data_IF_174056722993
#
_entry.id   IF_174056722993
#
_cell.length_a   1.000
_cell.length_b   1.000
_cell.length_c   1.000
_cell.angle_alpha   90.00
_cell.angle_beta   90.00
_cell.angle_gamma   90.00
#
_symmetry.space_group_name_H-M   'P 1'
#
loop_
_entity.id
_entity.type
_entity.pdbx_description
1 polymer ?
#
# COMPACT_ATOMS: atom_id res chain seq x y z
N UNK A 1 -2.58 18.62 17.26
CA UNK A 1 -3.20 18.75 16.17
C UNK A 1 -3.48 17.49 15.44
N UNK A 2 -2.63 16.16 15.33
CA UNK A 2 -2.35 14.48 15.39
C UNK A 2 -4.09 14.08 15.95
N UNK A 3 -4.62 14.49 17.29
CA UNK A 3 -5.34 14.00 17.73
C UNK A 3 -6.63 14.27 17.01
N UNK A 4 -6.80 15.86 16.69
CA UNK A 4 -7.99 15.87 16.36
C UNK A 4 -8.20 15.34 14.69
N UNK A 5 -6.85 15.04 13.81
CA UNK A 5 -7.14 14.50 12.85
C UNK A 5 -7.76 13.06 13.63
N UNK A 6 -7.34 12.45 14.06
CA UNK A 6 -7.26 11.21 14.58
C UNK A 6 -9.04 11.04 14.87
N UNK A 7 -9.64 12.11 15.48
CA UNK A 7 -10.82 12.24 15.94
C UNK A 7 -12.15 12.10 14.76
N UNK A 8 -11.56 13.12 13.94
CA UNK A 8 -12.56 12.95 12.66
C UNK A 8 -11.98 12.31 11.77
N UNK A 9 -10.67 11.30 11.30
CA UNK A 9 -11.01 10.43 10.48
C UNK A 9 -11.67 9.07 11.21
N UNK A 10 -11.68 8.91 12.70
CA UNK A 10 -12.78 8.03 12.94
C UNK A 10 -13.87 8.13 12.87
N UNK A 11 -14.73 10.19 13.57
CA UNK A 11 -15.96 9.72 13.58
C UNK A 11 -16.61 9.62 11.43
N UNK A 12 -15.70 9.77 11.00
CA UNK A 12 -15.86 9.71 9.63
C UNK A 12 -15.81 7.95 9.27
N UNK A 13 -14.96 7.54 9.68
CA UNK A 13 -15.33 6.13 9.77
C UNK A 13 -16.76 5.61 10.15
N UNK A 14 -17.33 5.85 11.25
CA UNK A 14 -18.32 5.51 12.03
C UNK A 14 -19.16 6.03 11.01
N UNK A 15 -19.45 7.31 10.55
CA UNK A 15 -20.43 7.69 9.82
C UNK A 15 -20.69 6.23 8.64
N UNK A 16 -19.22 6.06 7.56
CA UNK A 16 -19.45 5.16 6.34
C UNK A 16 -19.68 4.00 6.95
N UNK A 17 -19.33 3.15 7.76
CA UNK A 17 -20.14 2.55 8.50
C UNK A 17 -21.26 2.44 8.72
N UNK A 18 -22.09 3.13 9.19
CA UNK A 18 -23.56 3.42 9.63
C UNK A 18 -24.51 3.64 8.36
N UNK A 19 -23.75 4.02 6.93
CA UNK A 19 -24.44 4.36 5.76
C UNK A 19 -24.61 3.29 4.94
N UNK A 20 -23.35 2.61 5.07
CA UNK A 20 -23.15 1.24 4.80
C UNK A 20 -22.88 0.12 5.47
N UNK A 21 -23.72 -0.19 6.43
CA UNK A 21 -23.57 -1.48 7.01
C UNK A 21 -22.85 -2.98 6.41
N UNK A 22 -23.47 -2.90 4.97
CA UNK A 22 -22.91 -4.12 4.54
C UNK A 22 -21.47 -3.86 3.28
N UNK A 23 -21.25 -2.29 3.55
CA UNK A 23 -19.70 -2.10 2.52
C UNK A 23 -19.69 -2.11 1.25
N UNK A 24 -21.16 -1.92 1.10
CA UNK A 24 -21.78 -1.50 -0.68
C UNK A 24 -22.04 -0.01 -0.63
N UNK A 25 -22.08 0.06 -2.20
CA UNK A 25 -22.05 1.31 -2.39
C UNK A 25 -23.45 2.49 -1.61
N UNK A 26 -22.92 3.64 -1.42
CA UNK A 26 -24.44 4.22 -0.78
C UNK A 26 -25.00 4.92 -1.69
N UNK A 27 -26.18 4.97 -1.44
CA UNK A 27 -27.72 5.52 -2.06
C UNK A 27 -27.24 7.04 -2.39
N UNK A 28 -27.13 7.13 -4.18
CA UNK A 28 -26.49 9.07 -4.25
C UNK A 28 -26.92 10.09 -3.70
N UNK A 29 -28.59 9.60 -3.07
CA UNK A 29 -28.89 10.89 -2.51
C UNK A 29 -28.76 10.87 -0.63
N UNK A 30 -28.04 10.06 -0.52
CA UNK A 30 -27.36 10.13 0.98
C UNK A 30 -25.95 10.82 0.96
N UNK A 31 -25.45 10.14 -0.03
CA UNK A 31 -23.92 11.07 0.46
C UNK A 31 -23.27 11.15 -1.54
N UNK A 32 -23.41 12.52 -2.16
CA UNK A 32 -22.58 12.54 -3.39
C UNK A 32 -21.15 12.34 -3.34
N UNK A 33 -20.57 11.60 -4.51
CA UNK A 33 -19.48 11.27 -4.79
C UNK A 33 -18.22 12.21 -5.12
N UNK A 34 -18.87 13.70 -5.67
CA UNK A 34 -18.19 14.69 -5.68
C UNK A 34 -17.54 15.20 -4.56
N UNK A 35 -18.75 15.26 -3.45
CA UNK A 35 -18.20 15.98 -2.00
C UNK A 35 -17.27 15.36 -1.07
N UNK A 36 -17.28 13.56 -1.23
CA UNK A 36 -16.23 13.06 -0.66
C UNK A 36 -14.98 12.60 -1.12
N UNK A 37 -13.94 13.75 -0.59
CA UNK A 37 -12.62 13.70 -1.19
C UNK A 37 -11.81 12.50 -0.97
N UNK A 38 -11.36 11.58 -1.56
CA UNK A 38 -10.47 10.62 -1.16
C UNK A 38 -9.06 10.94 -0.85
N UNK A 39 -8.83 11.86 -1.53
CA UNK A 39 -7.09 12.18 -1.72
C UNK A 39 -7.04 13.25 -0.62
N UNK A 40 -7.49 13.82 -0.26
CA UNK A 40 -7.24 14.46 1.77
C UNK A 40 -7.14 13.06 2.68
N UNK A 41 -7.51 11.97 2.36
CA UNK A 41 -7.49 10.63 3.48
C UNK A 41 -5.89 10.28 2.93
N UNK A 42 -5.51 10.00 1.67
CA UNK A 42 -4.40 9.96 1.52
C UNK A 42 -3.36 11.13 1.57
N UNK A 43 -3.97 12.17 1.26
CA UNK A 43 -2.51 13.09 1.71
C UNK A 43 -2.38 13.37 3.72
N UNK A 44 -3.41 13.26 4.74
CA UNK A 44 -3.30 13.07 5.92
C UNK A 44 -2.40 11.45 5.94
N UNK A 45 -2.30 10.46 5.26
CA UNK A 45 -1.07 9.42 5.02
C UNK A 45 0.01 10.15 4.95
N UNK A 46 -0.10 10.58 4.09
CA UNK A 46 1.62 11.23 3.39
C UNK A 46 2.10 12.11 4.08
N UNK A 47 1.31 13.27 4.63
CA UNK A 47 2.08 13.81 5.41
C UNK A 47 2.47 13.82 7.00
N UNK A 48 1.09 12.60 7.88
CA UNK A 48 1.46 12.34 8.83
C UNK A 48 3.13 11.66 9.26
N UNK A 49 3.32 11.32 10.78
CA UNK A 49 4.09 10.44 10.84
C UNK A 49 3.84 9.68 12.20
N UNK A 50 2.53 10.01 12.58
CA UNK A 50 1.97 9.47 13.87
C UNK A 50 1.48 7.91 13.37
N UNK A 51 1.52 6.89 13.62
CA UNK A 51 1.47 5.61 13.27
C UNK A 51 -0.32 5.09 13.25
N UNK A 52 -0.63 6.05 15.09
CA UNK A 52 -2.21 5.73 14.84
C UNK A 52 -2.81 6.59 13.70
N UNK A 53 -2.84 7.51 13.21
CA UNK A 53 -3.35 8.79 12.30
C UNK A 53 -3.19 7.66 11.29
N UNK A 54 -2.11 6.75 10.19
CA UNK A 54 -1.92 6.13 9.16
C UNK A 54 -3.08 4.72 9.50
N UNK A 55 -3.40 4.54 11.13
CA UNK A 55 -4.27 3.49 10.94
C UNK A 55 -5.48 3.72 11.09
N UNK A 56 -6.21 4.85 11.04
CA UNK A 56 -7.50 5.70 10.94
C UNK A 56 -7.41 5.41 9.76
N UNK A 57 -6.84 6.28 9.31
CA UNK A 57 -7.09 6.28 7.81
C UNK A 57 -6.96 5.53 6.75
N UNK A 58 -6.43 4.33 7.09
CA UNK A 58 -6.39 3.11 6.24
C UNK A 58 -7.61 1.70 6.65
N UNK A 59 -7.89 2.34 7.76
CA UNK A 59 -9.50 1.55 8.05
C UNK A 59 -10.30 2.57 7.34
N UNK A 60 -10.37 3.76 6.81
CA UNK A 60 -11.25 4.69 6.63
C UNK A 60 -11.46 4.65 4.90
N UNK A 61 -10.05 3.94 4.72
CA UNK A 61 -10.25 3.87 3.04
C UNK A 61 -10.22 2.53 2.59
N UNK A 62 -10.20 1.54 3.75
CA UNK A 62 -10.86 0.64 3.90
C UNK A 62 -11.90 0.12 3.10
N UNK A 63 -12.98 0.76 4.15
CA UNK A 63 -14.70 1.42 4.10
C UNK A 63 -14.80 1.93 3.15
N UNK A 64 -14.27 3.14 2.76
CA UNK A 64 -14.22 3.79 1.22
C UNK A 64 -14.37 3.47 0.33
N UNK A 65 -13.28 1.86 0.40
CA UNK A 65 -13.45 1.34 -1.23
C UNK A 65 -14.22 0.61 -1.68
N UNK A 66 -15.10 0.37 -0.23
CA UNK A 66 -16.65 -0.50 -1.05
C UNK A 66 -17.30 0.46 -1.37
N UNK A 67 -17.56 1.85 -1.20
CA UNK A 67 -18.35 2.65 -1.23
C UNK A 67 -18.10 3.77 -2.76
N UNK A 68 -16.72 4.28 -2.80
CA UNK A 68 -16.00 4.51 -4.03
C UNK A 68 -14.90 4.22 -4.16
N UNK A 69 -15.28 2.99 -5.10
CA UNK A 69 -13.81 2.14 -5.23
C UNK A 69 -13.25 2.50 -6.39
N UNK A 70 -13.68 3.43 -7.69
CA UNK A 70 -12.92 4.10 -8.42
C UNK A 70 -12.16 5.40 -8.00
N UNK A 71 -12.50 6.31 -7.18
CA UNK A 71 -11.59 7.15 -6.16
C UNK A 71 -10.58 6.62 -5.67
N UNK A 72 -10.61 5.41 -4.79
CA UNK A 72 -9.67 4.95 -4.11
C UNK A 72 -8.50 3.92 -5.03
N UNK A 73 -9.03 3.88 -6.22
CA UNK A 73 -8.29 3.02 -7.37
C UNK A 73 -7.37 3.88 -8.04
N UNK A 74 -7.84 5.29 -8.25
CA UNK A 74 -6.84 6.93 -8.67
C UNK A 74 -5.95 6.95 -7.67
N UNK A 75 -5.86 6.17 -6.31
CA UNK A 75 -4.86 6.77 -5.73
C UNK A 75 -4.06 5.62 -5.16
N UNK A 76 -4.59 4.29 -5.57
CA UNK A 76 -4.13 3.19 -5.40
C UNK A 76 -2.47 2.77 -5.04
N UNK A 77 -1.54 3.52 -5.98
CA UNK A 77 -0.23 3.33 -5.61
C UNK A 77 -0.04 4.30 -4.75
N UNK A 78 -0.58 5.34 -3.85
CA UNK A 78 -0.25 6.32 -2.73
C UNK A 78 0.13 5.28 -1.51
N UNK A 79 -1.79 4.81 -1.59
CA UNK A 79 -1.48 3.87 -0.51
C UNK A 79 -0.97 3.21 -0.31
N UNK A 80 -0.60 1.62 -1.35
CA UNK A 80 0.18 0.77 -0.92
C UNK A 80 1.56 1.12 -0.91
N UNK A 81 2.13 2.21 -1.50
CA UNK A 81 3.67 2.53 -1.28
C UNK A 81 3.99 2.79 0.11
N UNK A 82 2.82 3.63 0.85
CA UNK A 82 2.95 4.41 1.70
C UNK A 82 2.96 3.21 2.87
N UNK A 83 1.77 2.35 2.83
CA UNK A 83 1.69 1.35 3.65
C UNK A 83 2.96 0.04 3.70
N UNK A 84 3.72 -0.31 2.95
CA UNK A 84 4.91 -0.91 2.72
C UNK A 84 6.21 -0.59 3.12
N UNK A 85 6.30 1.21 3.01
CA UNK A 85 7.22 2.10 3.19
C UNK A 85 7.40 2.56 4.92
N UNK A 86 5.95 2.67 5.89
CA UNK A 86 5.50 2.72 7.06
C UNK A 86 4.68 2.02 7.97
N UNK A 87 3.90 1.02 7.59
CA UNK A 87 3.08 0.21 8.18
C UNK A 87 3.32 -1.18 8.48
N UNK A 88 3.92 -1.65 7.38
CA UNK A 88 4.11 -3.18 7.12
C UNK A 88 5.55 -3.47 7.93
N UNK A 89 6.60 -2.08 8.53
CA UNK A 89 7.91 -2.22 8.91
C UNK A 89 7.74 -2.42 10.46
N UNK A 90 5.92 -1.57 11.09
CA UNK A 90 5.89 -1.86 12.39
C UNK A 90 5.87 -3.31 12.93
N UNK A 91 6.49 -3.59 14.03
CA UNK A 91 6.19 -4.80 14.90
C UNK A 91 4.84 -4.48 16.25
N UNK A 92 3.74 -4.58 15.66
CA UNK A 92 2.68 -4.45 16.57
C UNK A 92 1.38 -5.20 16.08
N UNK A 93 0.87 -5.73 16.67
CA UNK A 93 -0.37 -6.34 16.31
C UNK A 93 -0.90 -5.87 15.47
N UNK A 94 -1.56 -4.45 15.99
CA UNK A 94 -2.51 -3.89 15.25
C UNK A 94 -2.45 -3.09 13.48
N UNK A 95 -0.98 -2.55 13.72
CA UNK A 95 -0.57 -3.21 12.57
C UNK A 95 -0.83 -3.67 11.28
N UNK A 96 -0.55 -4.90 11.59
CA UNK A 96 -0.98 -5.74 10.99
C UNK A 96 -2.20 -6.85 10.47
N UNK A 97 -3.54 -6.14 12.12
CA UNK A 97 -4.66 -6.45 11.71
C UNK A 97 -5.48 -5.19 10.95
N UNK A 98 -4.49 -3.89 10.76
CA UNK A 98 -4.75 -2.71 9.55
C UNK A 98 -4.74 -3.24 8.75
N UNK A 99 -3.42 -3.98 8.35
CA UNK A 99 -3.07 -3.95 6.97
C UNK A 99 -4.11 -5.24 5.91
N UNK A 100 -4.31 -6.26 7.40
CA UNK A 100 -4.83 -7.18 6.63
C UNK A 100 -6.85 -6.73 6.32
N UNK A 101 -6.78 -5.83 7.26
CA UNK A 101 -8.49 -5.32 6.60
C UNK A 101 -8.39 -4.91 5.57
N UNK A 102 -7.46 -3.67 5.25
CA UNK A 102 -7.03 -2.82 4.15
C UNK A 102 -6.92 -3.40 2.57
N UNK A 103 -6.20 -4.86 3.12
CA UNK A 103 -6.09 -5.70 1.65
C UNK A 103 -7.25 -6.37 1.41
N UNK A 104 -8.02 -6.64 2.44
CA UNK A 104 -9.33 -7.42 2.24
C UNK A 104 -10.39 -6.76 1.93
N UNK A 105 -10.74 -5.25 1.57
CA UNK A 105 -11.15 -4.27 1.53
C UNK A 105 -11.24 -3.88 0.55
N UNK A 106 -10.22 -3.45 -0.02
CA UNK A 106 -9.42 -2.88 -0.93
C UNK A 106 -9.54 -3.65 -2.24
N UNK A 107 -8.91 -4.96 -2.10
CA UNK A 107 -8.59 -5.58 -3.34
C UNK A 107 -9.74 -6.07 -3.94
N UNK A 108 -10.36 -6.87 -3.20
CA UNK A 108 -11.52 -7.28 -4.35
C UNK A 108 -12.89 -6.20 -4.46
N UNK A 109 -12.54 -4.83 -4.30
CA UNK A 109 -13.71 -3.32 -4.43
C UNK A 109 -12.43 -3.15 -6.01
N UNK A 110 -11.68 -2.98 -5.66
CA UNK A 110 -10.61 -3.33 -7.48
C UNK A 110 -11.16 -3.96 -8.66
N UNK A 111 -11.32 -5.23 -7.86
CA UNK A 111 -12.18 -6.28 -8.91
C UNK A 111 -13.26 -6.32 -9.82
N UNK A 112 -13.95 -5.74 -8.61
CA UNK A 112 -15.44 -5.33 -8.78
C UNK A 112 -15.77 -4.16 -9.28
N UNK A 113 -15.06 -3.12 -9.32
CA UNK A 113 -15.67 -1.90 -9.76
C UNK A 113 -14.91 -1.69 -11.61
N UNK A 114 -14.37 -2.42 -12.05
CA UNK A 114 -13.93 -2.76 -13.41
C UNK A 114 -14.65 -4.01 -13.94
N UNK A 115 -16.07 -4.11 -13.51
CA UNK A 115 -17.22 -4.83 -14.16
C UNK A 115 -17.33 -5.05 -15.62
N UNK A 116 -16.61 -4.35 -16.57
CA UNK A 116 -17.06 -4.61 -17.71
C UNK A 116 -16.05 -5.99 -18.12
N UNK A 117 -16.70 -6.90 -18.71
CA UNK A 117 -15.75 -8.34 -19.17
C UNK A 117 -15.29 -8.52 -20.60
N UNK A 118 -14.29 -7.24 -20.63
CA UNK A 118 -13.74 -6.77 -21.72
C UNK A 118 -12.02 -7.34 -21.42
N UNK A 119 -11.29 -8.13 -22.57
CA UNK A 119 -10.13 -8.33 -22.28
C UNK A 119 -8.96 -7.58 -21.85
N UNK A 120 -9.24 -6.13 -22.13
CA UNK A 120 -8.99 -5.04 -21.93
C UNK A 120 -8.66 -4.59 -20.42
N UNK A 121 -9.65 -4.64 -19.76
CA UNK A 121 -10.08 -4.47 -18.30
C UNK A 121 -9.43 -5.37 -17.73
N UNK A 122 -9.39 -6.70 -17.96
CA UNK A 122 -9.22 -7.87 -16.90
C UNK A 122 -7.04 -7.54 -17.11
N UNK A 123 -6.64 -7.21 -18.11
CA UNK A 123 -5.53 -6.59 -18.22
C UNK A 123 -4.91 -5.38 -17.30
N UNK A 124 -5.70 -4.52 -17.42
CA UNK A 124 -5.26 -3.45 -16.09
C UNK A 124 -5.57 -4.05 -15.31
N UNK A 125 -6.21 -4.60 -14.21
CA UNK A 125 -6.65 -5.18 -13.15
C UNK A 125 -5.39 -6.50 -12.72
N UNK A 126 -4.96 -6.87 -13.58
CA UNK A 126 -3.59 -7.58 -13.61
C UNK A 126 -2.05 -6.75 -13.49
N UNK A 127 -2.68 -5.81 -14.24
CA UNK A 127 -1.14 -4.98 -13.76
C UNK A 127 -1.32 -4.41 -12.48
N UNK A 128 -2.47 -3.76 -12.20
CA UNK A 128 -2.65 -3.26 -10.97
C UNK A 128 -1.59 -4.20 -9.75
N UNK A 129 -2.42 -5.30 -9.78
CA UNK A 129 -2.21 -6.73 -8.82
C UNK A 129 -1.18 -6.77 -8.73
N UNK A 130 -0.03 -6.68 -9.91
CA UNK A 130 1.21 -6.75 -10.28
C UNK A 130 2.30 -5.58 -9.27
N UNK A 131 1.68 -4.53 -9.44
CA UNK A 131 2.56 -3.14 -8.97
C UNK A 131 2.08 -3.60 -7.39
N UNK A 132 0.83 -3.93 -6.82
CA UNK A 132 0.55 -4.45 -5.42
C UNK A 132 1.23 -5.04 -4.74
N UNK A 133 2.02 -6.34 -5.55
CA UNK A 133 2.45 -7.10 -5.27
C UNK A 133 4.10 -7.03 -5.12
N UNK A 134 4.45 -5.45 -6.00
CA UNK A 134 5.81 -5.32 -5.92
C UNK A 134 6.22 -4.44 -4.90
N UNK A 135 5.03 -3.71 -4.45
CA UNK A 135 5.47 -2.68 -3.60
C UNK A 135 5.56 -3.34 -1.62
N UNK A 136 4.62 -4.75 -1.70
CA UNK A 136 4.70 -5.41 -0.78
C UNK A 136 6.14 -6.62 -0.57
N UNK A 137 6.64 -6.87 -2.04
CA UNK A 137 7.97 -7.77 -1.80
C UNK A 137 8.41 -6.64 -1.81
N UNK A 138 9.09 -5.56 -2.23
CA UNK A 138 10.25 -4.17 -1.90
C UNK A 138 10.17 -4.01 -0.55
N UNK A 139 8.83 -3.78 0.10
CA UNK A 139 8.76 -3.83 1.90
C UNK A 139 9.30 -4.48 2.58
N UNK A 140 9.30 -5.99 2.08
CA UNK A 140 9.66 -7.43 2.77
C UNK A 140 11.03 -7.35 3.28
N UNK A 141 11.95 -6.86 2.99
CA UNK A 141 13.58 -6.74 3.98
C UNK A 141 13.33 -5.88 5.06
N UNK A 142 12.26 -4.94 5.29
CA UNK A 142 12.57 -4.23 6.34
C UNK A 142 10.87 -4.68 7.13
N UNK A 143 10.42 -5.78 6.98
CA UNK A 143 9.36 -6.62 7.69
C UNK A 143 10.10 -7.03 9.06
N UNK A 144 9.56 -7.45 9.89
CA UNK A 144 10.11 -8.34 10.83
C UNK A 144 10.20 -9.78 10.37
N UNK A 145 10.78 -10.53 10.62
CA UNK A 145 10.83 -12.27 10.11
C UNK A 145 9.40 -12.81 10.21
N UNK A 146 9.65 -12.78 11.37
CA UNK A 146 7.88 -13.52 12.12
C UNK A 146 6.56 -13.06 11.47
N UNK A 147 7.13 -11.89 10.59
CA UNK A 147 5.31 -10.97 10.49
C UNK A 147 5.85 -11.58 8.34
N UNK A 148 7.04 -11.86 8.23
CA UNK A 148 6.95 -11.55 6.91
C UNK A 148 5.58 -12.74 5.75
N UNK A 149 6.28 -14.18 6.36
CA UNK A 149 5.48 -14.84 6.12
C UNK A 149 4.23 -14.99 6.15
N UNK A 150 3.05 -13.98 7.55
CA UNK A 150 1.57 -13.85 7.73
C UNK A 150 0.64 -12.99 6.78
N UNK A 151 1.90 -11.96 6.29
CA UNK A 151 1.49 -10.85 5.14
C UNK A 151 1.31 -11.25 4.10
N UNK A 152 2.46 -11.96 3.48
CA UNK A 152 2.48 -12.63 2.05
C UNK A 152 1.12 -13.82 2.08
N UNK A 153 0.95 -14.70 3.02
CA UNK A 153 -0.44 -15.90 3.00
C UNK A 153 -1.14 -14.66 2.50
N UNK A 154 -1.55 -13.52 3.63
CA UNK A 154 -2.87 -12.81 3.23
C UNK A 154 -2.69 -12.63 2.25
N UNK A 155 -1.51 -11.74 1.55
CA UNK A 155 -2.03 -10.81 0.43
C UNK A 155 -1.95 -11.87 -0.84
N UNK A 156 -2.37 -13.56 -0.81
CA UNK A 156 -2.13 -14.47 -1.50
C UNK A 156 -3.58 -15.04 -2.04
N UNK A 157 -4.12 -15.22 -0.38
CA UNK A 157 -5.03 -15.21 -0.08
C UNK A 157 -6.61 -14.23 -0.35
N UNK A 158 -5.93 -13.36 -0.57
CA UNK A 158 -7.09 -12.30 -1.08
C UNK A 158 -6.82 -12.09 -2.50
N UNK A 159 -5.93 -12.15 -2.95
CA UNK A 159 -5.68 -11.89 -4.57
C UNK A 159 -6.30 -13.27 -5.13
N UNK A 160 -5.88 -14.06 -4.46
CA UNK A 160 -6.03 -15.75 -5.53
C UNK A 160 -5.22 -16.86 -5.70
N UNK A 161 -4.56 -17.40 -4.98
CA UNK A 161 -3.35 -18.07 -5.23
C UNK A 161 -3.41 -18.75 -6.85
N UNK A 162 -4.69 -19.31 -7.02
CA UNK A 162 -4.64 -19.98 -8.15
C UNK A 162 -3.90 -19.31 -9.69
N UNK A 163 -4.11 -17.77 -9.26
CA UNK A 163 -3.55 -16.71 -10.67
C UNK A 163 -2.59 -16.08 -10.13
N UNK A 164 -2.31 -15.80 -9.49
CA UNK A 164 -1.34 -14.82 -8.45
C UNK A 164 0.43 -15.29 -7.72
N UNK A 165 0.10 -16.49 -7.90
CA UNK A 165 1.28 -16.98 -7.06
C UNK A 165 2.57 -16.92 -7.59
N UNK A 166 2.07 -17.25 -9.06
CA UNK A 166 3.49 -17.43 -9.63
C UNK A 166 3.96 -16.16 -9.83
N UNK A 167 3.31 -14.90 -10.07
CA UNK A 167 3.70 -13.88 -9.84
C UNK A 167 4.30 -13.47 -9.11
N UNK A 168 3.81 -13.56 -7.59
CA UNK A 168 4.68 -13.32 -6.54
C UNK A 168 5.87 -13.55 -6.38
N UNK A 169 5.93 -15.02 -6.71
CA UNK A 169 7.40 -16.25 -6.81
C UNK A 169 8.02 -15.67 -7.76
N UNK A 170 7.98 -14.78 -8.83
CA UNK A 170 8.43 -14.41 -9.76
C UNK A 170 9.14 -12.98 -9.00
N UNK A 171 8.79 -12.01 -8.57
CA UNK A 171 8.86 -10.79 -7.88
C UNK A 171 9.83 -11.11 -6.85
N UNK A 172 9.65 -12.28 -6.30
CA UNK A 172 10.64 -12.61 -4.97
C UNK A 172 11.87 -13.11 -4.99
N UNK A 173 12.16 -13.65 -6.55
CA UNK A 173 13.43 -14.36 -7.13
C UNK A 173 14.01 -13.10 -7.72
N UNK A 174 13.47 -12.43 -8.56
CA UNK A 174 13.99 -10.62 -8.87
C UNK A 174 14.21 -9.96 -7.69
N UNK A 175 13.61 -9.85 -6.43
CA UNK A 175 13.91 -9.16 -5.47
C UNK A 175 15.66 -9.50 -4.95
N UNK A 176 15.37 -11.53 -4.65
CA UNK A 176 16.75 -12.16 -4.39
C UNK A 176 18.02 -11.61 -5.40
N UNK A 177 17.44 -12.70 -6.41
CA UNK A 177 18.83 -11.95 -7.31
C UNK A 177 19.37 -10.21 -7.78
N UNK A 178 18.09 -9.36 -7.78
CA UNK A 178 18.45 -7.99 -7.62
C UNK A 178 19.52 -7.64 -6.34
N UNK A 179 19.28 -8.62 -4.91
CA UNK A 179 20.38 -8.30 -3.76
C UNK A 179 21.45 -9.22 -3.79
N UNK A 180 21.06 -10.16 -4.35
CA UNK A 180 22.10 -10.95 -5.12
C UNK A 180 23.28 -10.12 -5.60
N UNK A 181 23.16 -10.20 -7.08
CA UNK A 181 23.70 -9.01 -7.98
C UNK A 181 24.22 -7.71 -7.42
N UNK A 182 23.46 -7.11 -6.31
CA UNK A 182 24.16 -6.31 -5.76
C UNK A 182 25.54 -5.99 -4.68
N UNK A 183 25.03 -7.25 -4.35
CA UNK A 183 25.68 -7.59 -2.80
C UNK A 183 27.36 -8.26 -3.64
N UNK A 184 27.07 -8.91 -5.15
CA UNK A 184 28.57 -9.41 -5.62
C UNK A 184 29.04 -7.89 -6.41
N UNK A 185 28.27 -7.12 -6.88
CA UNK A 185 29.09 -5.79 -7.15
C UNK A 185 29.43 -4.84 -6.07
N UNK A 186 28.99 -4.93 -5.05
CA UNK A 186 29.60 -4.44 -3.55
C UNK A 186 31.03 -5.06 -3.58
N UNK A 187 31.06 -6.32 -3.28
CA UNK A 187 32.03 -7.57 -3.07
C UNK A 187 33.21 -7.04 -3.89
N UNK A 188 33.14 -6.65 -4.70
CA UNK A 188 34.63 -6.00 -6.04
C UNK A 188 35.34 -4.89 -5.42
N UNK A 189 34.47 -3.99 -4.29
CA UNK A 189 35.41 -2.92 -3.75
C UNK A 189 35.95 -3.23 -2.92
N UNK A 190 36.41 -4.41 -2.52
CA UNK A 190 37.58 -4.33 -0.93
C UNK A 190 38.49 -5.64 -1.95
N UNK A 191 39.13 -5.16 -2.58
CA UNK A 191 40.77 -5.22 -2.70
C UNK A 191 41.24 -4.04 -3.76
N UNK A 192 42.24 -3.93 -3.62
CA UNK A 192 43.09 -3.06 -3.85
C UNK A 192 43.01 -1.16 -3.66
N UNK A 193 43.33 -1.06 -2.25
CA UNK A 193 44.33 0.31 -2.59
C UNK A 193 43.70 1.81 -3.16
N UNK A 194 44.20 2.73 -1.79
CA UNK A 194 44.01 3.97 -1.99
C UNK A 194 43.32 5.17 -1.46
N UNK A 195 43.32 6.22 -0.60
CA UNK A 195 42.61 6.95 -0.50
C UNK A 195 41.84 7.75 -0.77
N UNK A 196 40.76 7.88 0.50
CA UNK A 196 40.09 8.43 0.47
C UNK A 196 40.49 10.09 0.54
N UNK A 197 39.99 11.12 -1.04
CA UNK A 197 40.15 12.24 -1.27
C UNK A 197 38.60 12.74 -0.79
N UNK A 198 38.46 13.41 0.11
CA UNK A 198 37.39 14.35 0.29
C UNK A 198 37.38 16.01 -0.39
N UNK A 199 37.14 16.00 -1.26
CA UNK A 199 36.32 17.39 -1.53
C UNK A 199 35.43 17.22 -2.82
N UNK A 200 34.25 17.65 -2.79
CA UNK A 200 33.09 18.22 -3.37
C UNK A 200 32.06 19.24 -2.41
N UNK A 201 32.93 20.05 -2.65
CA UNK A 201 31.69 21.26 -1.89
C UNK A 201 31.86 22.81 -2.58
N UNK A 202 31.70 23.29 -3.43
CA UNK A 202 31.33 24.51 -4.32
C UNK A 202 31.37 24.35 -5.58
N UNK A 203 30.59 25.11 -6.31
CA UNK A 203 30.43 25.73 -7.31
C UNK A 203 30.29 26.96 -6.91
N UNK A 204 31.37 28.18 -7.14
CA UNK A 204 30.77 30.28 -7.20
C UNK A 204 30.37 30.49 -8.40
N UNK A 205 29.47 31.27 -8.40
CA UNK A 205 29.45 32.63 -9.21
C UNK A 205 28.61 32.29 -10.50
N UNK A 206 27.56 33.23 -11.01
CA UNK A 206 27.96 34.44 -11.17
C UNK A 206 26.32 34.81 -10.82
#
# INVERSE_FOLDING_TARGET
MEYTKQLILSCLLNICQKLSPDGGKIPKDVLDEEKFNVELIVQCIRVSEMPQTHHHALLLLGTVAGIFPDKVLHNIMSIFTFMGANVMRLDDTYSFQVINKTVKMVIPALIQSDGGDSVEVTRNVEAIVVKIMGVFVDALPHVPEHRRLPVLVQLVDTLGAARFLWVLLVLLFEQYITKTALAAACGEKVSVGGGWNARRVFPSGL
#
